data_IF_568954408300
#
_entry.id   IF_568954408300
#
_cell.length_a   1.000
_cell.length_b   1.000
_cell.length_c   1.000
_cell.angle_alpha   90.00
_cell.angle_beta   90.00
_cell.angle_gamma   90.00
#
_symmetry.space_group_name_H-M   'P 1'
#
loop_
_entity.id
_entity.type
_entity.pdbx_description
1 polymer ?
#
# COMPACT_ATOMS: atom_id res chain seq x y z
N UNK A 1 -20.39 -2.57 -8.28
CA UNK A 1 -19.75 -3.28 -6.90
C UNK A 1 -20.20 -2.38 -5.69
N UNK A 2 -19.83 -1.09 -5.69
CA UNK A 2 -19.62 -0.32 -4.52
C UNK A 2 -21.07 0.04 -4.04
N UNK A 3 -22.35 0.06 -4.78
CA UNK A 3 -23.25 0.20 -4.44
C UNK A 3 -24.22 -1.13 -4.58
N UNK A 4 -23.64 -2.39 -4.76
CA UNK A 4 -23.98 -3.24 -3.87
C UNK A 4 -23.56 -3.46 -2.71
N UNK A 5 -22.28 -3.07 -2.44
CA UNK A 5 -21.87 -3.62 -0.82
C UNK A 5 -22.70 -2.38 -0.19
N UNK A 6 -22.93 -1.30 -0.47
CA UNK A 6 -24.04 -0.27 0.71
C UNK A 6 -25.39 -1.25 0.71
N UNK A 7 -25.71 -1.76 -0.59
CA UNK A 7 -27.02 -2.42 -0.41
C UNK A 7 -26.83 -3.72 0.37
N UNK A 8 -26.12 -4.03 0.69
CA UNK A 8 -25.89 -5.54 1.44
C UNK A 8 -25.56 -4.43 2.64
N UNK A 9 -25.15 -4.50 2.63
CA UNK A 9 -24.61 -3.89 4.77
C UNK A 9 -25.88 -3.11 5.11
N UNK A 10 -26.73 -2.48 4.25
CA UNK A 10 -28.21 -1.94 4.47
C UNK A 10 -29.23 -2.77 4.52
N UNK A 11 -29.09 -3.84 4.39
CA UNK A 11 -30.43 -4.73 3.92
C UNK A 11 -30.51 -6.22 4.68
N UNK A 12 -28.50 -6.56 4.80
CA UNK A 12 -28.57 -7.71 5.60
C UNK A 12 -27.88 -7.80 6.66
N UNK A 13 -26.38 -6.79 6.54
CA UNK A 13 -25.34 -6.79 7.73
C UNK A 13 -25.84 -5.90 8.79
N UNK A 14 -26.36 -4.84 8.62
CA UNK A 14 -26.81 -3.87 9.71
C UNK A 14 -28.28 -4.47 10.52
N UNK A 15 -29.29 -5.26 9.89
CA UNK A 15 -29.88 -5.44 11.00
C UNK A 15 -29.75 -6.71 11.97
N UNK A 16 -28.75 -7.28 10.94
CA UNK A 16 -27.65 -9.00 11.94
C UNK A 16 -27.54 -8.17 13.92
N UNK A 17 -26.86 -6.89 13.32
CA UNK A 17 -26.42 -6.18 14.51
C UNK A 17 -26.99 -5.76 15.62
N UNK A 18 -27.88 -4.85 14.47
CA UNK A 18 -29.30 -4.10 15.37
C UNK A 18 -29.98 -4.91 16.09
N UNK A 19 -30.36 -6.22 15.87
CA UNK A 19 -30.94 -7.71 16.54
C UNK A 19 -29.98 -8.44 17.81
N UNK A 20 -28.56 -8.40 17.21
CA UNK A 20 -27.72 -8.48 18.44
C UNK A 20 -27.51 -7.70 19.65
N UNK A 21 -28.00 -6.53 19.73
CA UNK A 21 -28.00 -5.84 20.80
C UNK A 21 -29.14 -5.79 21.94
N UNK A 22 -29.94 -6.34 21.10
CA UNK A 22 -31.42 -6.28 21.54
C UNK A 22 -30.83 -7.53 23.19
N UNK A 23 -31.38 -7.55 24.32
CA UNK A 23 -31.39 -8.56 25.15
C UNK A 23 -32.50 -9.48 24.94
N UNK A 24 -32.55 -10.04 24.06
CA UNK A 24 -33.17 -11.13 23.78
C UNK A 24 -33.47 -12.46 24.45
N UNK A 25 -34.11 -12.49 25.34
CA UNK A 25 -34.57 -13.54 27.21
C UNK A 25 -35.47 -14.36 25.72
N UNK A 26 -35.61 -15.68 26.28
CA UNK A 26 -36.07 -17.08 25.61
C UNK A 26 -36.83 -17.04 27.19
N UNK A 27 -38.05 -17.78 27.27
CA UNK A 27 -39.07 -17.91 27.65
C UNK A 27 -39.77 -19.32 27.38
N UNK A 28 -39.96 -19.52 25.99
CA UNK A 28 -40.46 -20.85 25.88
C UNK A 28 -39.27 -21.98 25.44
N UNK A 29 -39.86 -23.19 25.69
CA UNK A 29 -38.72 -24.49 26.20
C UNK A 29 -38.53 -24.98 24.51
N UNK A 30 -39.77 -24.79 23.55
CA UNK A 30 -39.81 -25.34 22.26
C UNK A 30 -38.06 -24.14 21.00
N UNK A 31 -38.22 -23.01 21.85
CA UNK A 31 -37.16 -22.24 21.81
C UNK A 31 -36.07 -22.98 22.27
N UNK A 32 -35.63 -23.63 22.86
CA UNK A 32 -34.10 -23.89 23.69
C UNK A 32 -33.91 -25.60 22.73
N UNK A 33 -35.23 -25.91 22.15
CA UNK A 33 -34.87 -27.29 21.50
C UNK A 33 -34.64 -26.71 19.86
N UNK A 34 -34.72 -25.55 19.40
CA UNK A 34 -33.94 -25.35 18.25
C UNK A 34 -32.62 -24.62 18.56
N UNK A 35 -32.20 -24.74 19.28
CA UNK A 35 -30.44 -24.22 19.86
C UNK A 35 -29.74 -25.83 19.47
N UNK A 36 -28.42 -25.16 18.80
CA UNK A 36 -27.49 -26.59 18.34
C UNK A 36 -27.31 -27.18 19.89
N UNK A 37 -27.17 -26.39 21.03
CA UNK A 37 -26.65 -26.85 22.31
C UNK A 37 -27.43 -26.07 23.00
N UNK A 38 -28.50 -27.55 23.66
CA UNK A 38 -29.32 -27.10 24.54
C UNK A 38 -29.31 -28.27 25.61
N UNK A 39 -29.72 -28.21 27.27
CA UNK A 39 -29.54 -29.23 28.02
C UNK A 39 -31.29 -28.62 28.94
N UNK A 40 -32.06 -30.20 29.52
CA UNK A 40 -32.72 -29.99 30.63
C UNK A 40 -32.13 -30.19 31.99
N UNK A 41 -32.13 -29.31 32.70
CA UNK A 41 -31.41 -29.92 34.63
C UNK A 41 -32.34 -29.69 35.63
N UNK A 42 -32.87 -30.90 36.63
CA UNK A 42 -33.54 -30.66 37.38
C UNK A 42 -33.44 -29.78 37.96
N UNK A 43 -34.49 -28.47 38.50
CA UNK A 43 -34.11 -27.37 39.60
C UNK A 43 -33.60 -27.91 40.50
N UNK A 44 -32.44 -27.61 41.40
CA UNK A 44 -32.38 -27.43 42.64
C UNK A 44 -31.72 -26.09 43.22
N UNK A 45 -32.21 -25.76 44.71
CA UNK A 45 -31.48 -24.50 45.01
C UNK A 45 -30.31 -24.42 44.85
N UNK A 46 -29.89 -23.08 44.53
CA UNK A 46 -28.56 -22.33 44.52
C UNK A 46 -28.17 -22.76 42.78
N UNK A 47 -29.15 -24.10 41.71
CA UNK A 47 -28.37 -24.30 40.48
C UNK A 47 -28.10 -22.63 39.60
N UNK A 48 -28.53 -21.95 39.67
CA UNK A 48 -29.19 -20.63 38.81
C UNK A 48 -27.69 -19.91 39.11
N UNK A 49 -27.70 -19.71 40.61
CA UNK A 49 -26.44 -18.88 40.80
C UNK A 49 -25.08 -19.63 40.89
N UNK A 50 -24.93 -20.58 40.58
CA UNK A 50 -24.10 -21.79 40.35
C UNK A 50 -23.44 -21.33 38.73
N UNK A 51 -24.83 -21.58 38.07
CA UNK A 51 -24.70 -21.33 36.60
C UNK A 51 -24.11 -19.79 36.45
N UNK A 52 -24.44 -18.71 36.84
CA UNK A 52 -24.36 -16.98 36.75
C UNK A 52 -23.09 -17.24 37.10
N UNK A 53 -22.71 -17.43 37.96
CA UNK A 53 -20.94 -17.63 38.57
C UNK A 53 -20.11 -18.61 37.34
N UNK A 54 -20.34 -19.69 37.04
CA UNK A 54 -20.00 -20.07 35.43
C UNK A 54 -20.07 -19.18 34.38
N UNK A 55 -20.92 -18.76 34.21
CA UNK A 55 -21.47 -18.06 33.09
C UNK A 55 -20.54 -16.57 33.17
N UNK A 56 -20.55 -16.12 34.25
CA UNK A 56 -19.31 -15.15 34.90
C UNK A 56 -17.95 -15.11 34.15
N UNK A 57 -17.50 -16.70 34.91
CA UNK A 57 -15.60 -17.14 34.44
C UNK A 57 -15.69 -16.97 32.83
N UNK A 58 -17.19 -16.96 31.78
CA UNK A 58 -16.72 -16.80 30.46
C UNK A 58 -16.51 -16.00 29.96
N UNK A 59 -16.30 -15.00 30.59
CA UNK A 59 -16.35 -13.43 30.06
C UNK A 59 -17.05 -13.21 29.05
N UNK A 60 -18.51 -13.22 29.80
CA UNK A 60 -20.12 -13.01 29.13
C UNK A 60 -20.15 -11.54 29.53
N UNK A 61 -21.10 -10.72 28.85
CA UNK A 61 -21.78 -9.66 29.34
C UNK A 61 -23.27 -10.21 29.44
N UNK A 62 -23.57 -10.26 31.04
CA UNK A 62 -24.70 -10.86 31.30
C UNK A 62 -26.16 -10.05 31.07
N UNK A 63 -26.86 -10.27 31.38
CA UNK A 63 -27.87 -10.05 31.72
C UNK A 63 -29.28 -10.53 32.42
N UNK A 64 -29.82 -10.43 33.47
CA UNK A 64 -30.90 -11.09 34.16
C UNK A 64 -32.23 -10.58 34.64
N UNK A 65 -33.05 -11.14 34.05
CA UNK A 65 -34.52 -10.65 34.32
C UNK A 65 -35.22 -11.39 35.00
N UNK A 66 -35.56 -11.92 36.24
CA UNK A 66 -36.48 -12.62 37.04
C UNK A 66 -35.81 -13.97 36.56
N UNK A 67 -36.14 -14.83 36.16
CA UNK A 67 -36.00 -16.24 36.12
C UNK A 67 -35.21 -16.52 34.69
N UNK A 68 -35.26 -15.45 33.97
CA UNK A 68 -34.03 -15.40 32.76
C UNK A 68 -32.67 -14.68 33.16
N UNK A 69 -31.77 -16.06 32.32
CA UNK A 69 -30.71 -15.37 32.30
C UNK A 69 -30.17 -15.29 30.41
N UNK A 70 -29.64 -13.86 30.31
CA UNK A 70 -29.14 -13.59 28.66
C UNK A 70 -27.54 -13.62 28.76
N UNK A 71 -26.95 -14.45 28.22
CA UNK A 71 -25.53 -13.80 28.17
C UNK A 71 -24.83 -13.61 26.53
N UNK A 72 -24.03 -12.62 26.33
CA UNK A 72 -23.12 -13.14 25.25
C UNK A 72 -21.86 -12.21 25.31
N UNK A 73 -20.94 -13.05 24.06
CA UNK A 73 -19.47 -12.62 24.12
C UNK A 73 -18.99 -12.42 22.67
N UNK A 74 -18.07 -11.53 22.33
CA UNK A 74 -17.49 -11.69 20.98
C UNK A 74 -18.26 -10.50 19.82
N UNK A 75 -19.08 -9.50 20.24
CA UNK A 75 -19.76 -8.66 19.49
C UNK A 75 -19.16 -8.19 18.59
N UNK A 76 -17.86 -7.69 18.82
CA UNK A 76 -16.91 -7.58 17.76
C UNK A 76 -16.74 -8.09 16.35
N UNK A 77 -16.76 -9.25 16.25
CA UNK A 77 -16.98 -10.37 15.86
C UNK A 77 -18.29 -10.42 14.56
N UNK A 78 -18.97 -9.58 15.42
CA UNK A 78 -20.52 -9.42 14.41
C UNK A 78 -20.40 -8.27 13.76
N UNK A 79 -20.04 -7.56 14.43
CA UNK A 79 -19.71 -5.90 13.71
C UNK A 79 -18.87 -6.19 12.41
N UNK A 80 -17.85 -6.69 12.28
CA UNK A 80 -16.84 -6.57 11.69
C UNK A 80 -16.95 -6.68 10.37
N UNK A 81 -18.01 -7.50 9.89
CA UNK A 81 -18.36 -7.61 8.43
C UNK A 81 -18.73 -6.59 7.86
N UNK A 82 -19.39 -5.56 8.88
CA UNK A 82 -19.88 -4.53 8.28
C UNK A 82 -18.66 -3.23 8.03
N UNK A 83 -17.65 -3.23 9.03
CA UNK A 83 -16.43 -2.71 9.23
C UNK A 83 -15.80 -3.58 7.49
N UNK A 84 -15.71 -4.33 7.13
CA UNK A 84 -14.75 -4.92 6.17
C UNK A 84 -15.65 -4.53 4.93
N UNK A 85 -17.10 -4.17 5.33
CA UNK A 85 -17.25 -3.57 3.74
C UNK A 85 -17.02 -1.98 3.34
N UNK A 86 -17.23 -1.39 4.88
CA UNK A 86 -16.88 -0.31 5.04
C UNK A 86 -15.11 0.04 4.44
N UNK A 87 -14.43 -0.45 4.78
CA UNK A 87 -12.75 -0.68 3.48
C UNK A 87 -13.43 -0.35 2.91
N UNK A 88 -13.52 -1.73 2.04
CA UNK A 88 -13.72 -1.83 0.65
C UNK A 88 -14.31 -0.16 -0.07
N UNK A 89 -15.37 0.06 0.27
CA UNK A 89 -15.98 1.60 -0.05
C UNK A 89 -15.01 2.61 0.04
N UNK A 90 -14.54 2.40 0.72
CA UNK A 90 -13.14 3.68 1.48
C UNK A 90 -12.15 2.97 0.24
N UNK A 91 -11.89 1.70 0.11
CA UNK A 91 -10.63 1.39 -1.30
C UNK A 91 -11.21 2.11 -2.85
N UNK A 92 -12.49 1.82 -2.76
CA UNK A 92 -13.20 2.03 -4.66
C UNK A 92 -13.12 3.62 -4.08
N UNK A 93 -13.54 3.98 -3.37
CA UNK A 93 -13.64 5.46 -3.15
C UNK A 93 -12.38 6.17 -3.74
N UNK A 94 -11.09 5.71 -3.04
CA UNK A 94 -9.66 6.06 -3.06
C UNK A 94 -9.45 6.40 -4.95
N UNK A 95 -10.04 4.57 -4.86
CA UNK A 95 -9.31 3.93 -6.27
C UNK A 95 -10.30 4.86 -7.53
N UNK A 96 -11.07 5.39 -7.02
CA UNK A 96 -11.97 6.60 -8.30
C UNK A 96 -11.42 7.91 -7.95
N UNK A 97 -11.05 8.37 -6.96
CA UNK A 97 -10.87 9.46 -6.86
C UNK A 97 -9.06 9.53 -7.49
N UNK A 98 -8.43 8.87 -7.65
CA UNK A 98 -7.17 8.51 -8.16
C UNK A 98 -7.38 8.44 -9.45
N UNK A 99 -8.54 7.87 -9.92
CA UNK A 99 -8.56 7.98 -11.52
C UNK A 99 -8.68 9.56 -12.06
N UNK A 100 -9.25 9.95 -11.03
CA UNK A 100 -10.47 11.37 -11.90
C UNK A 100 -9.10 12.62 -11.43
N UNK A 101 -8.33 12.49 -9.99
CA UNK A 101 -6.89 13.46 -9.43
C UNK A 101 -5.87 13.11 -9.79
N UNK A 102 -5.09 11.79 -10.09
CA UNK A 102 -3.49 11.26 -10.58
C UNK A 102 -3.40 12.44 -11.54
N UNK A 103 -2.20 12.38 -11.52
CA UNK A 103 -1.22 12.94 -12.55
C UNK A 103 -0.01 12.46 -13.14
N UNK A 104 0.44 11.88 -13.95
CA UNK A 104 2.11 11.60 -14.40
C UNK A 104 2.82 11.94 -15.41
N UNK A 105 3.86 12.59 -15.21
CA UNK A 105 4.43 13.35 -16.83
C UNK A 105 5.45 12.68 -16.40
N UNK A 106 6.60 12.56 -17.89
CA UNK A 106 8.04 12.58 -17.54
C UNK A 106 8.98 13.49 -18.43
N UNK A 107 9.40 14.08 -18.05
CA UNK A 107 10.68 14.77 -17.99
C UNK A 107 12.22 14.00 -18.29
N UNK A 108 12.80 14.60 -19.83
CA UNK A 108 14.52 14.30 -19.88
C UNK A 108 15.26 15.41 -19.80
N UNK A 109 16.07 15.94 -19.00
CA UNK A 109 16.48 17.04 -18.71
C UNK A 109 18.08 16.91 -18.39
N UNK A 110 18.98 18.07 -18.95
CA UNK A 110 20.36 18.06 -18.76
C UNK A 110 20.81 18.59 -17.22
N UNK A 111 21.38 18.55 -16.95
CA UNK A 111 22.06 19.58 -15.79
C UNK A 111 21.98 20.99 -16.09
N UNK A 112 21.38 21.81 -14.95
CA UNK A 112 21.54 22.79 -14.85
C UNK A 112 20.45 23.76 -15.32
N UNK A 113 19.72 22.78 -16.12
CA UNK A 113 18.24 23.13 -16.67
C UNK A 113 16.90 22.82 -15.51
N UNK A 114 15.88 24.14 -16.09
CA UNK A 114 15.31 24.31 -14.75
C UNK A 114 13.78 24.15 -15.78
N UNK A 115 12.77 23.41 -15.32
CA UNK A 115 11.84 22.89 -15.85
C UNK A 115 10.17 23.09 -15.03
N UNK A 116 9.47 23.26 -15.83
CA UNK A 116 7.98 23.13 -15.37
C UNK A 116 7.73 21.72 -15.92
N UNK A 117 6.30 21.45 -15.49
CA UNK A 117 5.66 20.39 -16.18
C UNK A 117 5.56 20.40 -17.73
N UNK A 118 5.74 19.41 -18.73
CA UNK A 118 5.36 19.86 -19.88
C UNK A 118 5.10 18.74 -20.92
N UNK A 119 5.20 17.40 -20.32
CA UNK A 119 5.42 16.53 -21.08
C UNK A 119 4.29 15.31 -20.41
N UNK A 120 3.10 15.84 -19.75
CA UNK A 120 2.37 14.84 -19.41
C UNK A 120 1.48 13.24 -19.78
N UNK A 121 2.14 12.30 -19.35
CA UNK A 121 1.60 11.06 -19.77
C UNK A 121 0.24 10.26 -19.79
N UNK A 122 -0.44 11.56 -18.11
CA UNK A 122 -1.85 10.84 -17.93
C UNK A 122 -1.92 11.92 -17.03
N UNK A 123 -3.63 12.32 -17.28
CA UNK A 123 -4.19 13.42 -16.66
C UNK A 123 -5.44 12.99 -16.29
N UNK A 124 -5.81 13.09 -14.80
CA UNK A 124 -7.31 13.15 -14.31
C UNK A 124 -8.23 14.04 -14.96
N UNK A 125 -9.53 13.78 -15.49
CA UNK A 125 -9.94 14.88 -15.74
C UNK A 125 -10.25 16.29 -14.75
N UNK A 126 -10.38 15.57 -13.42
CA UNK A 126 -10.32 17.26 -12.25
C UNK A 126 -8.54 17.34 -11.97
N UNK A 127 -7.55 17.02 -12.13
CA UNK A 127 -6.43 17.48 -12.16
C UNK A 127 -6.32 18.80 -12.29
N UNK A 128 -5.80 19.42 -11.85
CA UNK A 128 -4.68 20.86 -11.66
C UNK A 128 -3.31 20.47 -12.58
N UNK A 129 -2.91 21.11 -12.91
CA UNK A 129 -1.33 20.72 -13.20
C UNK A 129 -0.58 21.64 -12.23
N UNK A 130 0.27 20.88 -11.56
CA UNK A 130 0.65 21.60 -10.93
C UNK A 130 1.53 22.07 -11.01
N UNK A 131 1.39 23.63 -10.50
CA UNK A 131 3.11 24.57 -10.73
C UNK A 131 3.86 24.03 -9.65
N UNK A 132 5.25 23.52 -10.36
CA UNK A 132 5.71 22.97 -9.79
C UNK A 132 7.20 23.29 -10.84
N UNK A 133 8.50 24.07 -10.18
CA UNK A 133 9.49 24.54 -10.64
C UNK A 133 10.67 23.42 -10.29
N UNK A 134 11.38 22.86 -11.06
CA UNK A 134 12.48 22.20 -10.57
C UNK A 134 13.55 22.47 -10.88
N UNK A 135 14.71 22.63 -10.25
CA UNK A 135 15.96 22.51 -11.37
C UNK A 135 16.99 21.63 -11.12
N UNK A 136 17.32 20.92 -12.16
CA UNK A 136 18.23 19.47 -11.97
C UNK A 136 19.88 20.16 -11.95
N UNK A 137 20.43 20.18 -10.82
CA UNK A 137 21.67 21.02 -9.95
C UNK A 137 22.48 19.88 -10.59
N UNK A 138 22.68 18.61 -10.62
CA UNK A 138 23.42 17.29 -10.74
C UNK A 138 22.79 16.33 -11.00
N UNK A 139 23.76 15.49 -11.95
CA UNK A 139 23.16 13.89 -12.16
C UNK A 139 24.55 13.28 -12.71
N UNK A 140 24.66 11.96 -11.99
CA UNK A 140 25.70 11.10 -12.12
C UNK A 140 25.45 10.23 -12.08
N UNK A 141 26.93 8.67 -12.50
CA UNK A 141 26.00 7.19 -12.59
C UNK A 141 27.08 6.89 -11.38
N UNK A 142 27.07 5.74 -11.07
CA UNK A 142 27.85 5.43 -9.76
C UNK A 142 28.04 3.89 -10.66
N UNK A 143 29.50 3.35 -10.65
CA UNK A 143 29.62 2.17 -11.30
C UNK A 143 30.24 1.54 -10.21
N UNK A 144 29.75 0.21 -10.06
CA UNK A 144 30.36 -0.82 -9.27
C UNK A 144 30.83 -2.12 -10.47
N UNK A 145 32.33 -2.63 -10.14
CA UNK A 145 32.40 -3.35 -10.96
C UNK A 145 32.45 -3.15 -12.26
N UNK A 146 32.74 -2.26 -13.13
CA UNK A 146 32.35 -1.81 -13.95
C UNK A 146 31.08 -2.19 -15.28
N UNK A 147 29.44 -1.81 -13.87
CA UNK A 147 28.50 -2.03 -14.12
C UNK A 147 27.73 -0.80 -13.25
N UNK A 148 26.86 -0.29 -14.10
CA UNK A 148 25.76 0.90 -13.32
C UNK A 148 25.16 -0.14 -12.24
N UNK A 149 25.62 0.88 -10.94
CA UNK A 149 25.29 0.43 -9.96
C UNK A 149 23.95 1.44 -9.28
N UNK A 150 23.85 2.73 -9.82
CA UNK A 150 22.92 3.40 -9.13
C UNK A 150 23.01 4.98 -10.01
N UNK A 151 22.02 5.59 -10.18
CA UNK A 151 22.01 6.89 -11.00
C UNK A 151 21.28 7.75 -9.91
N UNK A 152 22.04 8.93 -10.01
CA UNK A 152 21.72 10.04 -8.95
C UNK A 152 21.29 10.93 -9.48
N UNK A 153 20.43 12.14 -9.27
CA UNK A 153 20.29 13.31 -9.50
C UNK A 153 20.09 14.34 -8.36
N UNK A 154 20.69 15.46 -8.38
CA UNK A 154 20.25 16.18 -7.07
C UNK A 154 19.22 17.40 -8.05
N UNK A 155 18.29 17.36 -7.08
CA UNK A 155 17.48 18.31 -7.42
C UNK A 155 16.83 19.68 -6.22
N UNK A 156 16.66 20.56 -7.33
CA UNK A 156 15.85 21.90 -6.37
C UNK A 156 14.72 22.25 -6.88
N UNK A 157 13.91 22.12 -5.94
CA UNK A 157 11.89 22.89 -6.05
C UNK A 157 12.03 24.19 -5.88
N UNK A 158 12.08 25.04 -6.66
CA UNK A 158 12.22 26.27 -6.60
C UNK A 158 10.69 26.81 -6.64
N UNK A 159 10.40 28.06 -5.77
CA UNK A 159 9.24 29.06 -5.71
C UNK A 159 9.37 29.57 -7.19
N UNK A 160 8.34 30.55 -7.28
CA UNK A 160 7.42 31.53 -8.53
C UNK A 160 8.79 32.59 -8.45
N UNK A 161 9.93 32.95 -7.56
CA UNK A 161 10.31 33.57 -7.34
C UNK A 161 12.24 33.48 -7.56
N UNK A 162 12.04 32.08 -7.77
CA UNK A 162 13.61 31.19 -8.16
C UNK A 162 13.89 31.08 -6.73
N UNK A 163 13.65 31.27 -5.46
CA UNK A 163 13.91 30.18 -4.20
C UNK A 163 13.79 29.20 -4.06
N UNK A 164 14.90 28.76 -3.71
CA UNK A 164 14.96 27.23 -3.43
C UNK A 164 14.39 26.77 -1.93
N UNK A 165 13.12 25.99 -2.11
CA UNK A 165 12.12 25.50 -1.25
C UNK A 165 12.62 24.46 -0.68
N UNK A 166 13.51 23.02 -1.49
CA UNK A 166 13.99 22.17 -0.90
C UNK A 166 14.80 21.13 -2.44
N UNK A 167 15.81 21.21 -1.33
CA UNK A 167 17.25 20.43 -1.83
C UNK A 167 17.17 19.04 -1.72
N UNK A 168 17.32 17.82 -2.68
CA UNK A 168 17.66 16.96 -2.68
C UNK A 168 18.15 16.11 -3.48
N UNK A 169 19.35 15.39 -3.37
CA UNK A 169 20.06 14.25 -3.93
C UNK A 169 18.57 12.99 -4.25
N UNK A 170 18.52 12.17 -4.94
CA UNK A 170 17.36 11.52 -5.68
C UNK A 170 18.13 10.27 -6.05
N UNK A 171 17.64 9.07 -6.10
CA UNK A 171 17.75 7.94 -6.86
C UNK A 171 16.57 7.28 -7.00
N UNK A 172 16.94 5.59 -8.23
CA UNK A 172 15.84 4.79 -8.24
C UNK A 172 15.37 4.33 -6.84
N UNK A 173 13.98 4.28 -6.65
CA UNK A 173 13.35 3.85 -5.66
C UNK A 173 13.58 5.22 -4.56
N UNK A 174 14.70 6.10 -4.05
CA UNK A 174 14.57 7.26 -3.70
C UNK A 174 14.09 8.75 -3.99
N UNK A 175 12.92 8.75 -3.94
CA UNK A 175 12.44 9.89 -4.83
C UNK A 175 12.48 11.42 -3.74
N UNK A 176 12.20 12.30 -4.27
CA UNK A 176 11.94 13.85 -3.50
C UNK A 176 10.34 13.82 -3.69
N UNK A 177 9.96 13.91 -2.56
CA UNK A 177 8.50 14.18 -2.07
C UNK A 177 8.53 15.61 -2.03
N UNK A 178 7.50 16.30 -2.14
CA UNK A 178 6.54 17.48 -1.96
C UNK A 178 5.98 18.28 -1.77
N UNK A 179 4.87 18.34 -1.16
CA UNK A 179 3.60 18.06 -0.91
C UNK A 179 2.74 16.96 -0.83
N UNK A 180 2.11 17.20 -2.63
CA UNK A 180 1.61 15.57 -2.77
C UNK A 180 2.08 15.26 -4.41
N UNK A 181 3.31 15.86 -4.36
CA UNK A 181 4.31 15.29 -5.62
C UNK A 181 5.25 14.24 -5.49
N UNK A 182 5.47 13.26 -6.03
CA UNK A 182 6.77 12.34 -6.20
C UNK A 182 7.66 12.45 -7.16
N UNK A 183 8.41 12.90 -7.34
CA UNK A 183 9.76 12.80 -8.32
C UNK A 183 10.68 11.94 -8.47
N UNK A 184 10.31 10.87 -9.23
CA UNK A 184 11.53 9.74 -9.21
C UNK A 184 12.38 9.71 -9.76
N UNK A 185 13.88 9.08 -10.32
CA UNK A 185 14.68 9.08 -11.36
C UNK A 185 14.10 7.85 -11.87
N UNK A 186 13.58 8.01 -13.11
CA UNK A 186 13.34 6.90 -13.90
C UNK A 186 14.23 5.79 -15.33
N UNK A 187 14.58 7.30 -15.50
CA UNK A 187 15.67 6.96 -16.78
C UNK A 187 17.13 7.95 -17.33
N UNK A 188 17.71 7.99 -17.69
CA UNK A 188 18.65 8.65 -18.35
C UNK A 188 18.86 9.14 -19.84
N UNK A 189 19.85 9.50 -20.60
CA UNK A 189 20.21 10.08 -22.04
C UNK A 189 21.44 10.80 -22.16
N UNK A 190 21.67 10.24 -23.43
CA UNK A 190 22.40 11.32 -23.58
C UNK A 190 22.61 12.06 -24.71
N UNK A 191 22.88 13.36 -24.64
CA UNK A 191 22.11 14.36 -25.52
C UNK A 191 23.11 15.20 -26.25
N UNK A 192 24.41 15.34 -25.74
CA UNK A 192 25.44 16.07 -26.23
C UNK A 192 26.87 15.66 -25.81
N UNK A 193 27.65 15.95 -26.47
CA UNK A 193 29.36 15.95 -26.07
C UNK A 193 29.89 17.29 -26.15
N UNK A 194 30.75 17.90 -25.68
CA UNK A 194 31.64 19.04 -25.31
C UNK A 194 33.14 18.42 -26.36
N UNK A 195 33.76 19.35 -26.96
CA UNK A 195 34.42 19.36 -27.70
C UNK A 195 35.59 20.75 -27.72
N UNK A 196 36.90 20.70 -27.64
CA UNK A 196 37.55 21.86 -27.28
C UNK A 196 37.79 21.69 -28.44
N UNK A 197 37.83 22.65 -29.55
CA UNK A 197 39.19 22.49 -30.62
C UNK A 197 40.52 23.46 -30.18
N UNK A 198 41.79 22.95 -30.67
CA UNK A 198 42.69 22.60 -29.76
C UNK A 198 43.33 24.00 -30.67
N UNK A 199 43.05 24.97 -31.90
CA UNK A 199 43.83 25.73 -32.62
C UNK A 199 42.87 26.94 -32.41
N UNK A 200 41.59 26.39 -31.73
CA UNK A 200 40.97 27.90 -31.56
C UNK A 200 40.82 28.69 -29.95
N UNK A 201 41.77 27.31 -29.37
CA UNK A 201 40.81 26.99 -27.78
C UNK A 201 39.61 27.12 -27.32
N UNK A 202 38.73 26.88 -28.28
CA UNK A 202 37.73 27.29 -27.85
C UNK A 202 36.47 25.84 -27.68
N UNK A 203 35.23 25.83 -26.87
CA UNK A 203 34.63 24.76 -26.84
C UNK A 203 33.18 24.68 -27.41
N UNK A 204 32.89 23.72 -28.44
CA UNK A 204 31.57 23.68 -28.80
C UNK A 204 30.85 22.16 -28.15
N UNK A 205 29.80 22.52 -28.19
CA UNK A 205 28.60 20.97 -27.96
C UNK A 205 28.33 21.15 -28.84
N UNK A 206 28.62 18.88 -29.45
CA UNK A 206 27.51 18.83 -30.59
C UNK A 206 26.83 17.52 -30.02
N UNK A 207 25.59 17.44 -30.38
CA UNK A 207 24.69 16.75 -30.62
C UNK A 207 25.09 15.62 -30.76
N UNK A 208 24.28 14.23 -29.74
CA UNK A 208 24.89 12.90 -30.11
C UNK A 208 23.22 12.35 -30.48
N UNK A 209 23.60 11.21 -31.54
CA UNK A 209 22.05 10.64 -31.88
C UNK A 209 21.99 9.29 -31.30
N UNK A 210 20.94 8.56 -31.18
CA UNK A 210 20.90 7.43 -30.41
C UNK A 210 20.35 6.11 -31.83
N UNK A 211 21.82 5.38 -31.64
CA UNK A 211 21.52 4.28 -32.85
C UNK A 211 20.53 3.45 -32.84
N UNK A 212 19.68 3.16 -31.98
CA UNK A 212 18.24 2.36 -31.68
C UNK A 212 17.89 2.89 -30.57
N UNK A 213 16.41 3.33 -30.74
CA UNK A 213 15.35 3.36 -29.49
C UNK A 213 16.03 2.37 -28.75
N UNK A 214 16.39 0.67 -28.83
CA UNK A 214 16.13 0.14 -27.20
C UNK A 214 17.57 -0.19 -27.36
N UNK A 215 18.84 0.79 -27.87
CA UNK A 215 20.17 0.93 -27.59
C UNK A 215 20.79 1.74 -26.95
N UNK A 216 21.06 1.72 -25.74
CA UNK A 216 21.81 3.10 -24.52
C UNK A 216 23.18 3.05 -25.37
N UNK A 217 22.85 3.66 -26.76
CA UNK A 217 24.04 3.70 -27.24
C UNK A 217 23.76 4.76 -28.39
N UNK A 218 25.26 5.90 -28.41
CA UNK A 218 25.07 6.77 -29.28
C UNK A 218 25.88 7.27 -29.96
N UNK A 219 25.69 8.09 -31.25
CA UNK A 219 26.90 8.42 -32.20
C UNK A 219 26.94 10.00 -32.67
N UNK A 220 28.01 10.51 -32.76
CA UNK A 220 27.97 11.73 -33.31
C UNK A 220 29.15 11.58 -34.27
N UNK A 221 29.50 12.63 -35.64
CA UNK A 221 30.03 12.65 -36.61
C UNK A 221 31.08 14.02 -36.31
N UNK A 222 32.61 13.80 -36.38
CA UNK A 222 33.10 14.83 -36.11
C UNK A 222 34.04 15.37 -37.40
N UNK A 223 33.79 16.89 -38.07
CA UNK A 223 34.75 16.41 -39.56
C UNK A 223 35.91 17.48 -38.97
N UNK A 224 36.69 16.68 -39.27
CA UNK A 224 38.16 17.08 -39.13
C UNK A 224 38.61 17.48 -41.05
N UNK A 225 39.40 18.34 -40.93
CA UNK A 225 39.61 19.10 -42.27
C UNK A 225 39.66 18.30 -43.54
N UNK A 226 40.05 16.81 -43.26
CA UNK A 226 40.09 16.03 -44.57
C UNK A 226 39.59 14.34 -44.22
N UNK A 227 38.73 14.35 -42.57
CA UNK A 227 38.64 13.39 -42.65
C UNK A 227 36.99 13.36 -41.68
N UNK A 228 35.59 12.39 -42.04
CA UNK A 228 34.71 12.71 -40.82
C UNK A 228 34.49 10.94 -40.29
N UNK A 229 35.29 11.44 -38.93
CA UNK A 229 35.03 10.05 -37.73
C UNK A 229 33.82 10.40 -36.83
N UNK A 230 33.31 8.94 -37.49
CA UNK A 230 32.13 8.76 -35.86
C UNK A 230 32.68 8.23 -34.88
N UNK A 231 31.78 8.91 -33.73
CA UNK A 231 32.43 8.57 -32.29
C UNK A 231 31.23 8.16 -31.85
N UNK A 232 31.17 7.37 -30.84
CA UNK A 232 30.37 6.39 -30.73
C UNK A 232 30.25 5.56 -29.01
N UNK A 233 29.11 6.28 -28.11
CA UNK A 233 28.97 5.82 -26.89
C UNK A 233 28.37 4.60 -26.62
N UNK A 234 28.72 3.63 -25.94
CA UNK A 234 28.02 2.79 -25.44
C UNK A 234 27.34 2.88 -24.78
N UNK A 235 28.24 3.46 -23.43
CA UNK A 235 27.57 3.83 -21.82
C UNK A 235 27.72 5.08 -21.83
N UNK A 236 27.80 5.69 -20.19
CA UNK A 236 27.86 6.56 -19.59
C UNK A 236 29.23 6.35 -18.84
N UNK A 237 30.40 5.15 -19.65
CA UNK A 237 31.88 5.31 -18.96
C UNK A 237 32.41 6.16 -19.51
N UNK A 238 33.75 6.23 -19.16
CA UNK A 238 34.98 7.22 -19.54
C UNK A 238 35.62 6.97 -20.83
N UNK A 239 34.75 5.65 -21.66
CA UNK A 239 35.65 5.69 -23.39
C UNK A 239 34.77 5.46 -23.92
N UNK A 240 35.08 6.15 -25.19
CA UNK A 240 34.50 5.81 -26.68
C UNK A 240 35.15 5.43 -27.93
N UNK A 241 34.14 5.22 -28.67
CA UNK A 241 34.67 4.29 -29.77
C UNK A 241 34.92 5.20 -30.90
N UNK A 242 35.83 4.87 -31.89
CA UNK A 242 36.16 5.80 -33.01
C UNK A 242 36.09 5.10 -34.17
N UNK A 243 35.23 5.06 -35.11
CA UNK A 243 35.17 4.69 -36.30
C UNK A 243 35.21 5.71 -37.95
N UNK A 244 36.39 5.13 -38.63
CA UNK A 244 36.17 6.38 -40.09
C UNK A 244 35.04 6.26 -40.88
N UNK A 245 35.20 6.62 -42.02
CA UNK A 245 33.98 6.86 -42.75
C UNK A 245 33.37 5.76 -43.04
N UNK A 246 34.21 4.97 -43.60
CA UNK A 246 33.76 3.58 -44.23
C UNK A 246 33.21 2.71 -43.08
N UNK A 247 33.21 2.93 -41.81
CA UNK A 247 32.84 2.57 -40.61
C UNK A 247 33.23 1.13 -39.98
N UNK A 248 34.49 1.30 -40.40
CA UNK A 248 35.68 0.77 -39.94
C UNK A 248 36.24 0.97 -38.57
N UNK A 249 36.68 0.22 -37.14
CA UNK A 249 36.77 0.73 -35.86
C UNK A 249 38.17 0.91 -36.44
N UNK A 250 38.42 1.89 -35.72
CA UNK A 250 40.09 2.67 -35.25
C UNK A 250 40.64 2.17 -34.23
N UNK A 251 39.62 2.92 -33.55
CA UNK A 251 40.56 2.85 -31.64
C UNK A 251 39.58 3.39 -30.44
N UNK A 252 39.86 2.55 -29.61
CA UNK A 252 38.69 2.85 -28.27
C UNK A 252 39.68 4.24 -27.55
N UNK A 253 39.59 5.27 -26.89
CA UNK A 253 39.68 6.42 -25.76
C UNK A 253 38.94 7.08 -24.66
N UNK A 254 39.53 7.30 -23.87
CA UNK A 254 39.11 8.17 -22.72
C UNK A 254 38.84 9.10 -22.48
N UNK A 255 37.12 9.89 -22.07
CA UNK A 255 36.97 11.31 -21.94
C UNK A 255 38.34 11.96 -21.60
N UNK A 256 38.53 13.10 -22.48
CA UNK A 256 39.88 13.94 -22.16
C UNK A 256 40.72 13.63 -23.26
N UNK A 257 40.61 12.73 -24.13
CA UNK A 257 41.29 11.99 -25.31
C UNK A 257 41.73 13.13 -26.40
N UNK A 258 41.84 13.43 -26.98
CA UNK A 258 42.37 13.63 -28.70
C UNK A 258 41.44 12.98 -29.39
N UNK A 259 40.32 12.97 -30.32
CA UNK A 259 39.56 12.44 -31.04
C UNK A 259 40.56 12.93 -32.43
N UNK A 260 41.22 13.46 -32.80
CA UNK A 260 41.67 14.04 -33.92
C UNK A 260 43.09 15.28 -33.66
N UNK A 261 43.72 15.49 -34.17
CA UNK A 261 44.58 16.34 -33.93
C UNK A 261 44.22 17.80 -33.29
N UNK A 262 42.99 17.90 -34.03
CA UNK A 262 42.67 19.37 -33.59
C UNK A 262 41.39 19.29 -32.78
N UNK A 263 40.84 18.30 -32.11
CA UNK A 263 39.37 17.87 -31.55
C UNK A 263 39.89 17.24 -30.23
N UNK A 264 39.69 17.78 -29.21
CA UNK A 264 39.65 16.90 -27.96
C UNK A 264 38.21 16.82 -27.31
N UNK A 265 37.74 15.24 -26.89
CA UNK A 265 37.12 14.96 -26.08
C UNK A 265 37.12 16.14 -24.91
N UNK A 266 36.14 17.12 -24.25
CA UNK A 266 36.35 17.65 -22.92
C UNK A 266 35.20 16.70 -21.92
N UNK A 267 34.16 16.39 -22.30
CA UNK A 267 32.99 16.12 -21.43
C UNK A 267 32.18 15.38 -22.14
N UNK A 268 30.72 14.65 -20.99
CA UNK A 268 29.48 14.38 -22.25
C UNK A 268 28.74 15.12 -21.38
N UNK A 269 27.21 15.00 -21.90
CA UNK A 269 26.03 16.13 -21.88
C UNK A 269 25.20 14.89 -20.99
N UNK A 270 25.14 14.41 -19.99
CA UNK A 270 24.38 13.48 -19.61
C UNK A 270 23.07 13.79 -19.63
N UNK A 271 21.69 13.34 -19.52
CA UNK A 271 20.47 14.27 -18.68
C UNK A 271 19.29 13.30 -18.11
N UNK A 272 19.15 13.58 -17.08
CA UNK A 272 18.38 12.76 -16.08
C UNK A 272 17.06 12.62 -16.99
N UNK A 273 15.79 11.64 -17.13
CA UNK A 273 15.12 10.91 -16.85
C UNK A 273 13.97 10.93 -15.35
N UNK A 274 13.34 12.06 -15.13
CA UNK A 274 12.49 12.48 -14.31
C UNK A 274 10.91 11.76 -14.15
N UNK A 275 10.44 11.36 -13.86
CA UNK A 275 8.79 10.29 -13.33
C UNK A 275 8.25 11.40 -12.16
N UNK A 276 7.35 12.29 -12.76
CA UNK A 276 6.47 13.21 -11.65
C UNK A 276 5.19 12.34 -11.66
N UNK A 277 4.67 12.30 -10.40
CA UNK A 277 3.49 11.75 -10.30
C UNK A 277 2.59 12.65 -9.04
N UNK A 278 1.80 12.73 -8.73
CA UNK A 278 0.97 12.97 -7.71
C UNK A 278 -0.40 12.49 -8.29
N UNK A 279 -0.58 11.70 -6.58
CA UNK A 279 -1.73 10.74 -6.95
C UNK A 279 -2.00 11.17 -4.97
N UNK A 280 -3.25 11.87 -4.89
CA UNK A 280 -4.04 12.21 -3.65
C UNK A 280 -4.42 10.78 -3.03
N UNK A 281 -4.84 10.06 -4.03
CA UNK A 281 -6.07 8.96 -3.31
C UNK A 281 -4.88 7.93 -2.34
N UNK A 282 -3.85 7.63 -2.93
CA UNK A 282 -3.06 6.60 -2.42
C UNK A 282 -3.58 6.40 -0.44
N UNK A 283 -3.07 7.97 0.12
CA UNK A 283 -3.35 7.82 1.52
C UNK A 283 -4.70 7.44 1.87
N UNK A 284 -5.75 7.56 0.93
CA UNK A 284 -7.04 6.53 1.17
C UNK A 284 -7.36 5.39 1.31
N UNK A 285 -6.35 5.02 0.01
CA UNK A 285 -6.36 3.36 -0.50
C UNK A 285 -5.45 2.73 0.58
N UNK A 286 -4.69 3.03 1.55
CA UNK A 286 -3.56 2.52 2.56
C UNK A 286 -4.71 2.60 3.59
N UNK A 287 -5.13 3.53 3.97
CA UNK A 287 -5.92 3.34 5.16
C UNK A 287 -7.22 2.58 4.96
N UNK A 288 -7.75 2.46 3.65
CA UNK A 288 -8.93 1.34 3.29
C UNK A 288 -8.53 -0.05 3.90
N UNK A 289 -6.95 -0.39 3.33
CA UNK A 289 -6.42 -1.62 3.12
C UNK A 289 -5.97 -1.99 4.13
N UNK A 290 -5.35 -0.97 5.59
CA UNK A 290 -5.25 -0.96 7.03
C UNK A 290 -6.36 -1.68 7.71
N UNK A 291 -7.32 -0.82 7.39
CA UNK A 291 -8.88 -1.29 8.03
C UNK A 291 -9.59 -2.57 7.58
N UNK A 292 -9.15 -2.95 6.40
CA UNK A 292 -9.64 -4.00 5.37
C UNK A 292 -8.66 -5.38 6.93
N UNK A 293 -7.61 -4.78 6.73
CA UNK A 293 -6.74 -6.37 6.86
C UNK A 293 -7.21 -6.62 8.70
N UNK A 294 -6.90 -5.15 9.52
CA UNK A 294 -7.70 -5.17 10.81
C UNK A 294 -8.89 -6.20 11.18
N UNK A 295 -10.04 -5.52 10.11
CA UNK A 295 -11.43 -6.01 10.41
C UNK A 295 -11.83 -7.51 9.68
N UNK A 296 -11.23 -7.52 8.79
CA UNK A 296 -10.59 -8.96 8.21
C UNK A 296 -10.47 -10.49 10.02
N UNK A 297 -8.94 -9.85 10.08
CA UNK A 297 -8.92 -10.81 11.28
C UNK A 297 -9.79 -10.43 12.71
N UNK A 298 -10.30 -9.68 12.84
CA UNK A 298 -11.93 -9.41 13.98
C UNK A 298 -12.73 -10.54 13.43
N UNK A 299 -12.85 -10.62 11.80
CA UNK A 299 -14.45 -11.21 11.69
C UNK A 299 -14.05 -12.73 12.01
N UNK A 300 -13.07 -12.85 12.17
CA UNK A 300 -12.77 -14.60 12.69
C UNK A 300 -13.44 -14.67 14.15
N UNK A 301 -13.68 -13.66 14.88
CA UNK A 301 -13.96 -13.83 16.56
C UNK A 301 -15.40 -14.17 16.68
N UNK A 302 -15.51 -15.36 17.53
CA UNK A 302 -16.73 -15.95 17.40
C UNK A 302 -17.70 -15.19 18.10
N UNK A 303 -19.42 -14.73 17.55
CA UNK A 303 -19.92 -14.45 18.85
C UNK A 303 -20.89 -15.40 18.95
N UNK A 304 -21.09 -15.65 20.28
CA UNK A 304 -21.51 -16.72 21.18
C UNK A 304 -22.48 -16.15 21.97
N UNK A 305 -23.09 -16.47 22.46
CA UNK A 305 -24.94 -16.66 22.92
C UNK A 305 -25.19 -17.05 24.10
N UNK A 306 -25.16 -17.37 25.24
CA UNK A 306 -26.17 -18.42 26.40
C UNK A 306 -27.56 -17.74 26.47
N UNK A 307 -28.23 -18.94 26.98
CA UNK A 307 -29.50 -18.53 27.66
C UNK A 307 -29.48 -18.89 28.53
N UNK A 308 -30.20 -18.76 29.76
CA UNK A 308 -31.01 -19.67 31.18
C UNK A 308 -32.27 -19.55 31.20
N UNK A 309 -33.42 -20.29 31.38
CA UNK A 309 -34.61 -20.31 32.20
C UNK A 309 -34.90 -21.16 32.88
N UNK A 310 -34.93 -20.38 34.09
CA UNK A 310 -35.80 -21.53 35.25
C UNK A 310 -36.93 -21.34 35.60
N UNK A 311 -38.08 -22.36 35.59
CA UNK A 311 -39.15 -22.26 35.85
C UNK A 311 -39.03 -23.44 37.59
N UNK A 312 -39.75 -23.61 37.95
CA UNK A 312 -40.66 -24.76 39.26
C UNK A 312 -39.61 -25.75 39.35
N UNK A 313 -39.61 -26.30 38.33
CA UNK A 313 -39.51 -28.18 38.36
C UNK A 313 -37.98 -28.21 37.56
N UNK A 314 -37.59 -27.28 36.66
CA UNK A 314 -36.52 -27.41 35.79
C UNK A 314 -35.81 -26.23 35.35
N UNK A 315 -34.21 -26.31 35.13
CA UNK A 315 -33.43 -25.20 34.36
C UNK A 315 -33.14 -25.80 32.96
N UNK A 316 -33.61 -24.46 32.17
CA UNK A 316 -33.03 -24.43 30.41
C UNK A 316 -32.36 -24.07 30.22
N UNK A 317 -31.10 -24.35 29.97
CA UNK A 317 -29.41 -23.96 29.19
C UNK A 317 -29.64 -24.36 27.72
N UNK A 318 -29.26 -22.86 27.38
CA UNK A 318 -28.93 -23.34 25.67
C UNK A 318 -27.86 -22.02 25.30
N UNK A 319 -27.50 -22.56 24.09
CA UNK A 319 -26.34 -21.51 23.57
C UNK A 319 -26.34 -21.94 22.27
N UNK A 320 -25.44 -20.65 20.98
CA UNK A 320 -25.39 -20.77 19.80
C UNK A 320 -24.17 -19.74 19.54
N UNK A 321 -23.91 -20.18 18.31
CA UNK A 321 -22.83 -19.30 17.58
C UNK A 321 -22.51 -19.04 16.53
N UNK A 322 -22.41 -18.08 15.99
CA UNK A 322 -22.00 -18.19 14.25
C UNK A 322 -20.87 -18.40 13.78
N UNK A 323 -19.89 -18.75 14.54
CA UNK A 323 -18.95 -19.39 14.40
C UNK A 323 -18.29 -20.46 15.55
N UNK A 324 -16.82 -21.23 14.91
CA UNK A 324 -16.38 -22.03 16.45
C UNK A 324 -17.13 -22.91 16.85
N UNK A 325 -18.26 -23.53 16.24
CA UNK A 325 -19.40 -24.61 16.81
C UNK A 325 -18.80 -25.55 18.00
N UNK A 326 -17.02 -25.72 17.44
CA UNK A 326 -16.46 -27.01 18.30
C UNK A 326 -16.06 -26.36 19.99
N UNK A 327 -15.26 -25.65 19.23
CA UNK A 327 -15.14 -24.41 20.75
C UNK A 327 -16.12 -24.38 21.82
N UNK A 328 -17.16 -24.26 20.86
CA UNK A 328 -18.36 -23.76 22.26
C UNK A 328 -18.74 -24.91 22.51
N UNK A 329 -19.04 -25.97 21.69
CA UNK A 329 -19.32 -27.47 22.57
C UNK A 329 -18.37 -27.45 23.54
N UNK A 330 -17.28 -27.85 23.50
CA UNK A 330 -16.45 -28.07 24.48
C UNK A 330 -16.56 -26.46 26.00
N UNK A 331 -16.76 -25.85 25.44
CA UNK A 331 -17.11 -24.86 26.51
C UNK A 331 -18.61 -25.50 27.25
N UNK A 332 -19.90 -25.45 26.59
CA UNK A 332 -20.77 -26.10 27.23
C UNK A 332 -20.71 -26.84 27.81
N UNK A 333 -20.49 -28.39 27.50
CA UNK A 333 -19.84 -29.47 27.82
C UNK A 333 -18.95 -29.23 29.47
N UNK A 334 -17.98 -28.76 29.12
CA UNK A 334 -17.28 -27.90 30.34
C UNK A 334 -18.35 -27.19 31.52
N UNK A 335 -18.90 -26.38 30.84
CA UNK A 335 -20.29 -25.38 32.05
C UNK A 335 -21.24 -26.64 32.42
N UNK A 336 -21.75 -27.80 32.05
CA UNK A 336 -22.47 -28.43 32.67
C UNK A 336 -21.91 -29.84 33.56
N UNK A 337 -20.73 -30.06 32.40
CA UNK A 337 -20.11 -31.02 34.19
C UNK A 337 -19.73 -30.16 35.00
N UNK A 338 -19.08 -28.77 34.95
CA UNK A 338 -18.77 -28.57 36.35
C UNK A 338 -19.95 -27.94 37.12
N UNK A 339 -21.07 -27.23 36.51
CA UNK A 339 -22.00 -27.60 37.44
C UNK A 339 -22.35 -29.02 38.26
N UNK A 340 -22.63 -29.76 37.63
CA UNK A 340 -23.33 -31.26 37.82
C UNK A 340 -22.13 -31.35 39.62
N UNK A 341 -20.77 -31.26 39.10
CA UNK A 341 -19.72 -31.59 39.79
C UNK A 341 -19.89 -30.94 41.31
N UNK A 342 -20.60 -29.95 41.29
CA UNK A 342 -20.74 -28.95 42.14
C UNK A 342 -22.02 -29.63 42.97
N UNK A 343 -23.06 -30.15 42.04
CA UNK A 343 -24.49 -30.34 42.54
C UNK A 343 -24.06 -31.41 43.89
N UNK A 344 -23.24 -32.66 43.13
CA UNK A 344 -22.78 -33.80 43.93
C UNK A 344 -22.27 -33.34 45.19
N UNK A 345 -21.27 -32.31 45.22
CA UNK A 345 -20.51 -32.15 46.54
C UNK A 345 -21.58 -31.08 47.46
N UNK A 346 -22.12 -30.62 47.47
CA UNK A 346 -23.69 -29.94 47.95
C UNK A 346 -24.31 -31.14 48.88
N UNK A 347 -24.17 -32.14 48.01
CA UNK A 347 -25.26 -32.82 48.51
C UNK A 347 -24.68 -34.40 49.46
N UNK A 348 -23.42 -33.95 49.01
CA UNK A 348 -22.00 -34.81 50.01
C UNK A 348 -22.21 -34.02 51.41
N UNK A 349 -21.87 -32.50 51.51
CA UNK A 349 -22.23 -31.70 53.02
C UNK A 349 -23.08 -31.60 53.60
N UNK A 350 -24.39 -31.97 53.05
CA UNK A 350 -25.65 -32.43 53.86
C UNK A 350 -25.59 -33.33 54.52
N UNK A 351 -24.71 -34.11 54.46
CA UNK A 351 -24.91 -35.37 55.09
C UNK A 351 -24.58 -35.09 56.30
#
# INVERSE_FOLDING_TARGET
LGLSLIGCTLTRQFPLVENSKEYFFRKQINSFLKLPFSIKLQNRFYLKEIILLKLQKLNLFIYQKGDLIYGYKGLVGRISPILVHISLIIILMGSTLGAFKNFKAQEVLPKGEVFHIQNPLKIGRLTPLPNLTTRVNDFWVEYKNNKINQFYSNLSILDNYGNELKNQTISVNNPIRFKDIDVYQSDWNLIGIRIKDIEKNKIYEYPVFQLNKNAKAWITWINDSSKTLSVVFDQLENTFSIYNETGDFVEIKNIGDSITKNYKLVDLLPSTGLLIKYDPSIRLIYLGFGLLMLTTLLSYLPYTQFWVYENSKNIWIGSSTNRGKIQLEIEFENLIRETENKIYQSDFTKK
#
